data_IF_667443464467
#
_entry.id   IF_667443464467
#
_cell.length_a   1.000
_cell.length_b   1.000
_cell.length_c   1.000
_cell.angle_alpha   90.00
_cell.angle_beta   90.00
_cell.angle_gamma   90.00
#
_symmetry.space_group_name_H-M   'P 1'
#
loop_
_entity.id
_entity.type
_entity.pdbx_description
1 polymer ?
#
# COMPACT_ATOMS: atom_id res chain seq x y z
N UNK A 1 -13.14 32.13 -9.75
CA UNK A 1 -11.70 32.72 -9.83
C UNK A 1 -10.89 31.82 -8.95
N UNK A 2 -10.94 30.39 -8.18
CA UNK A 2 -9.95 29.59 -7.31
C UNK A 2 -10.06 28.61 -8.53
N UNK A 3 -11.13 27.91 -9.58
CA UNK A 3 -11.12 27.12 -10.12
C UNK A 3 -9.99 27.80 -11.42
N UNK A 4 -10.20 28.34 -11.88
CA UNK A 4 -9.39 28.66 -13.55
C UNK A 4 -8.12 29.09 -12.97
N UNK A 5 -7.40 29.82 -11.47
CA UNK A 5 -6.00 29.51 -11.15
C UNK A 5 -5.65 27.77 -11.14
N UNK A 6 -6.39 27.32 -10.75
CA UNK A 6 -5.70 25.43 -10.52
C UNK A 6 -5.73 24.70 -11.45
N UNK A 7 -6.32 25.63 -12.99
CA UNK A 7 -5.94 24.78 -14.17
C UNK A 7 -4.55 25.17 -14.74
N UNK A 8 -4.14 26.34 -14.54
CA UNK A 8 -2.66 26.98 -14.81
C UNK A 8 -1.38 26.70 -14.25
N UNK A 9 -1.64 25.46 -13.26
CA UNK A 9 -0.44 24.57 -12.25
C UNK A 9 -0.33 23.71 -13.39
N UNK A 10 1.09 23.55 -13.42
CA UNK A 10 1.88 22.11 -14.43
C UNK A 10 1.28 21.24 -13.83
N UNK A 11 1.11 20.50 -12.69
CA UNK A 11 0.92 18.99 -11.90
C UNK A 11 -0.46 19.12 -12.31
N UNK A 12 -1.32 20.20 -12.12
CA UNK A 12 -3.06 19.88 -12.54
C UNK A 12 -2.94 19.53 -13.88
N UNK A 13 -2.32 20.20 -15.10
CA UNK A 13 -2.51 19.64 -16.64
C UNK A 13 -1.84 18.86 -16.67
N UNK A 14 -0.88 17.93 -16.19
CA UNK A 14 -0.08 16.80 -16.08
C UNK A 14 -1.56 15.68 -15.70
N UNK A 15 -1.78 15.77 -14.21
CA UNK A 15 -3.20 14.91 -13.97
C UNK A 15 -4.01 14.83 -15.13
N UNK A 16 -4.52 16.16 -15.22
CA UNK A 16 -5.68 15.86 -16.45
C UNK A 16 -5.37 14.86 -17.63
N UNK A 17 -4.11 14.78 -17.81
CA UNK A 17 -3.77 13.95 -18.97
C UNK A 17 -3.72 12.20 -18.98
N UNK A 18 -3.69 12.22 -17.30
CA UNK A 18 -3.33 10.97 -17.08
C UNK A 18 -4.74 9.74 -17.08
N UNK A 19 -4.78 8.38 -17.94
CA UNK A 19 -5.33 8.09 -17.73
C UNK A 19 -5.30 7.09 -16.51
N UNK A 20 -6.25 6.57 -15.14
CA UNK A 20 -5.70 5.48 -14.16
C UNK A 20 -5.51 4.66 -14.61
N UNK A 21 -5.79 3.77 -15.31
CA UNK A 21 -5.75 2.44 -16.41
C UNK A 21 -4.51 2.58 -17.25
N UNK A 22 -4.01 1.78 -16.85
CA UNK A 22 -2.43 1.78 -17.60
C UNK A 22 -2.78 0.60 -18.46
N UNK A 23 -3.40 -0.44 -18.79
CA UNK A 23 -3.66 -0.99 -20.06
C UNK A 23 -4.97 -2.21 -19.85
N UNK A 24 -5.72 -2.66 -20.78
CA UNK A 24 -6.80 -3.47 -20.68
C UNK A 24 -6.46 -4.69 -21.25
N UNK A 25 -6.85 -5.95 -21.23
CA UNK A 25 -6.56 -7.09 -21.54
C UNK A 25 -8.07 -7.71 -21.94
N UNK A 26 -8.95 -7.81 -22.58
CA UNK A 26 -10.41 -7.99 -22.96
C UNK A 26 -11.04 -7.21 -21.99
N UNK A 27 -11.89 -8.11 -20.87
CA UNK A 27 -12.85 -7.22 -19.90
C UNK A 27 -11.73 -6.62 -18.45
N UNK A 28 -10.57 -6.99 -18.70
CA UNK A 28 -9.61 -7.03 -17.34
C UNK A 28 -9.00 -5.18 -17.49
N UNK A 29 -9.24 -4.60 -16.48
CA UNK A 29 -8.22 -3.41 -16.69
C UNK A 29 -7.42 -3.66 -15.04
N UNK A 30 -6.06 -3.50 -16.15
CA UNK A 30 -5.16 -3.40 -14.97
C UNK A 30 -4.82 -1.31 -14.67
N UNK A 31 -5.02 -1.21 -13.60
CA UNK A 31 -4.73 0.35 -12.68
C UNK A 31 -3.45 0.27 -12.41
N UNK A 32 -2.57 1.63 -12.27
CA UNK A 32 -1.38 2.00 -12.29
C UNK A 32 -1.34 1.65 -10.69
N UNK A 33 -2.56 2.15 -10.26
CA UNK A 33 -2.77 1.62 -8.45
C UNK A 33 -2.17 0.36 -8.21
N UNK A 34 -2.59 -1.03 -8.72
CA UNK A 34 -2.12 -2.11 -8.66
C UNK A 34 -0.64 -2.37 -9.49
N UNK A 35 -0.38 -1.77 -10.15
CA UNK A 35 1.34 -1.50 -10.68
C UNK A 35 2.23 -1.16 -9.47
N UNK A 36 2.08 0.23 -8.66
CA UNK A 36 2.21 0.81 -7.90
C UNK A 36 2.59 -0.11 -6.59
N UNK A 37 1.59 -0.68 -6.08
CA UNK A 37 1.72 -1.51 -5.34
C UNK A 37 2.61 -2.60 -5.69
N UNK A 38 2.54 -3.53 -6.63
CA UNK A 38 3.39 -4.40 -6.90
C UNK A 38 5.30 -3.97 -7.07
N UNK A 39 5.25 -3.17 -7.58
CA UNK A 39 6.50 -2.43 -7.56
C UNK A 39 6.86 -1.99 -6.02
N UNK A 40 6.15 -1.54 -5.45
CA UNK A 40 6.43 -1.23 -3.72
C UNK A 40 6.52 -2.43 -3.23
N UNK A 41 6.35 -3.34 -3.15
CA UNK A 41 6.85 -4.85 -1.99
C UNK A 41 7.88 -5.53 -3.15
N UNK A 42 7.77 -4.94 -4.07
CA UNK A 42 9.58 -5.62 -5.29
C UNK A 42 10.31 -5.27 -4.42
N UNK A 43 10.38 -3.52 -4.24
CA UNK A 43 11.22 -2.77 -3.91
C UNK A 43 11.79 -3.21 -2.01
N UNK A 44 10.54 -3.16 -1.93
CA UNK A 44 10.65 -3.36 -0.15
C UNK A 44 11.27 -5.02 -0.10
N UNK A 45 10.95 -5.81 -0.72
CA UNK A 45 11.58 -7.31 -0.90
C UNK A 45 12.97 -6.78 -1.21
N UNK A 46 13.52 -6.43 -2.23
CA UNK A 46 14.93 -6.57 -2.50
C UNK A 46 15.23 -5.54 -1.22
N UNK A 47 15.19 -4.73 -0.99
CA UNK A 47 15.70 -4.02 0.20
C UNK A 47 16.35 -4.69 1.44
N UNK A 48 15.22 -5.17 1.78
CA UNK A 48 15.13 -6.29 3.13
C UNK A 48 15.75 -7.19 2.67
N UNK A 49 16.07 -7.99 1.84
CA UNK A 49 17.22 -8.77 0.93
C UNK A 49 18.46 -8.60 1.49
N UNK A 50 18.84 -6.97 0.35
CA UNK A 50 20.28 -6.62 0.81
C UNK A 50 20.53 -6.05 2.16
N UNK A 51 19.63 -5.86 2.82
CA UNK A 51 20.02 -5.09 4.25
C UNK A 51 19.89 -6.55 5.18
N UNK A 52 19.18 -7.44 4.99
CA UNK A 52 19.92 -8.85 5.36
C UNK A 52 21.41 -9.20 5.03
N UNK A 53 21.29 -9.88 4.37
CA UNK A 53 23.03 -9.44 3.50
C UNK A 53 24.22 -8.38 4.17
N UNK A 54 23.75 -7.38 4.42
CA UNK A 54 24.09 -6.71 4.92
C UNK A 54 24.66 -6.77 6.20
N UNK A 55 24.11 -7.02 7.46
CA UNK A 55 23.56 -7.14 8.09
C UNK A 55 23.84 -8.62 8.65
N UNK A 56 24.45 -9.57 7.76
CA UNK A 56 24.72 -10.96 7.87
C UNK A 56 23.75 -12.00 8.42
N UNK A 57 22.17 -11.29 8.32
CA UNK A 57 21.25 -12.34 8.92
C UNK A 57 21.16 -13.13 7.86
N UNK A 58 20.93 -14.15 7.94
CA UNK A 58 20.21 -15.49 7.14
C UNK A 58 18.93 -15.46 7.02
N UNK A 59 18.63 -14.96 5.46
CA UNK A 59 17.37 -14.48 5.43
C UNK A 59 17.21 -15.16 3.80
N UNK A 60 16.84 -16.29 3.54
CA UNK A 60 16.91 -17.13 2.37
C UNK A 60 15.51 -16.45 1.49
N UNK A 61 15.44 -17.54 0.14
CA UNK A 61 14.26 -16.62 -0.58
C UNK A 61 13.12 -17.25 0.17
N UNK A 62 12.90 -18.24 0.22
CA UNK A 62 11.71 -18.88 0.88
C UNK A 62 11.05 -18.20 2.39
N UNK A 63 12.34 -17.85 3.35
CA UNK A 63 11.71 -16.88 4.28
C UNK A 63 11.56 -15.19 4.01
N UNK A 64 12.28 -14.65 2.66
CA UNK A 64 11.64 -13.23 2.37
C UNK A 64 10.44 -14.11 1.46
N UNK A 65 10.21 -14.47 0.49
CA UNK A 65 8.22 -15.38 0.27
C UNK A 65 7.48 -14.67 1.59
N UNK A 66 7.99 -15.71 2.60
CA UNK A 66 6.72 -16.17 3.69
C UNK A 66 6.48 -14.81 4.20
N UNK A 67 7.66 -13.45 4.71
CA UNK A 67 7.70 -12.11 5.27
C UNK A 67 6.87 -11.87 4.18
N UNK A 68 7.22 -11.38 2.84
CA UNK A 68 6.45 -10.88 2.03
C UNK A 68 4.58 -10.87 1.74
N UNK A 69 4.50 -12.40 1.92
CA UNK A 69 3.35 -12.74 1.63
C UNK A 69 2.15 -12.75 2.64
N UNK A 70 3.23 -12.95 4.07
CA UNK A 70 2.44 -12.69 5.12
C UNK A 70 1.67 -11.49 5.52
N UNK A 71 2.50 -10.65 5.39
CA UNK A 71 2.38 -8.93 5.21
C UNK A 71 1.40 -8.57 4.37
N UNK A 72 1.14 -9.29 3.21
CA UNK A 72 0.67 -8.15 2.20
C UNK A 72 -1.05 -9.23 3.09
N UNK A 73 -0.72 -10.28 3.45
CA UNK A 73 -2.12 -11.00 3.60
C UNK A 73 -2.26 -10.15 4.92
N UNK A 74 -1.64 -9.90 5.85
CA UNK A 74 -1.89 -9.18 7.19
C UNK A 74 -2.53 -7.85 6.60
N UNK A 75 -1.72 -7.13 5.85
CA UNK A 75 -2.45 -5.42 5.59
C UNK A 75 -3.70 -5.37 4.64
N UNK A 76 -4.11 -6.35 4.21
CA UNK A 76 -5.33 -6.62 3.80
C UNK A 76 -6.05 -7.18 4.56
N UNK A 77 -5.85 -8.11 5.18
CA UNK A 77 -6.89 -8.30 6.51
C UNK A 77 -7.62 -7.25 7.27
N UNK A 78 -6.07 -7.02 7.70
CA UNK A 78 -6.23 -5.55 9.15
C UNK A 78 -6.92 -4.71 8.63
N UNK A 79 -6.75 -4.52 7.18
CA UNK A 79 -7.33 -3.01 6.54
C UNK A 79 -8.62 -3.24 6.52
N UNK A 80 -8.87 -4.30 6.08
CA UNK A 80 -10.94 -4.83 5.67
C UNK A 80 -11.22 -4.72 7.08
N UNK A 81 -10.55 -5.68 7.80
CA UNK A 81 -11.19 -5.85 8.96
C UNK A 81 -11.62 -4.51 9.99
N UNK A 82 -10.61 -3.21 9.96
CA UNK A 82 -10.38 -2.46 10.57
C UNK A 82 -11.55 -1.58 10.19
N UNK A 83 -11.97 -1.78 8.77
CA UNK A 83 -12.96 -0.72 8.32
C UNK A 83 -14.07 -1.06 8.52
N UNK A 84 -14.51 -2.46 8.42
CA UNK A 84 -15.59 -3.49 9.28
C UNK A 84 -16.49 -2.74 10.16
N UNK A 85 -15.22 -2.90 11.34
CA UNK A 85 -15.16 -2.77 12.76
C UNK A 85 -15.46 -0.91 13.23
N UNK A 86 -15.00 0.09 12.65
CA UNK A 86 -15.24 1.18 13.11
C UNK A 86 -15.59 2.12 11.71
N UNK A 87 -15.61 1.55 10.67
CA UNK A 87 -16.18 2.84 9.33
C UNK A 87 -17.61 2.04 8.90
N UNK A 88 -17.63 0.69 9.44
CA UNK A 88 -19.21 0.16 8.74
C UNK A 88 -20.32 0.74 9.38
N UNK A 89 -20.16 1.30 10.68
CA UNK A 89 -21.76 1.76 11.61
C UNK A 89 -22.49 0.78 11.88
N UNK A 90 -22.05 -0.87 11.82
CA UNK A 90 -22.91 -1.77 12.23
C UNK A 90 -23.38 -2.51 11.41
N UNK A 91 -23.17 -1.73 10.26
CA UNK A 91 -23.96 -2.60 9.30
C UNK A 91 -22.99 -3.93 8.51
N UNK A 92 -21.73 -4.52 8.86
CA UNK A 92 -20.77 -5.57 8.53
C UNK A 92 -21.46 -7.00 9.47
N UNK A 93 -21.89 -6.35 10.80
CA UNK A 93 -22.74 -7.45 11.54
C UNK A 93 -24.12 -7.72 11.09
N UNK A 94 -24.68 -7.11 10.41
CA UNK A 94 -25.60 -7.49 9.80
C UNK A 94 -25.46 -8.18 8.35
N UNK A 95 -24.40 -7.78 7.74
CA UNK A 95 -24.09 -8.50 6.59
C UNK A 95 -22.38 -8.83 6.41
N UNK A 96 -22.28 -10.12 7.56
CA UNK A 96 -21.24 -10.61 7.12
C UNK A 96 -20.21 -11.14 6.29
N UNK A 97 -21.29 -11.56 5.26
CA UNK A 97 -20.58 -11.91 3.80
C UNK A 97 -19.95 -10.93 3.28
N UNK A 98 -20.25 -9.46 3.91
CA UNK A 98 -20.01 -8.28 2.75
C UNK A 98 -18.45 -7.71 3.16
N UNK A 99 -17.38 -8.57 4.41
CA UNK A 99 -16.35 -8.57 4.80
C UNK A 99 -15.33 -8.69 3.13
N UNK A 100 -15.98 -10.03 2.72
CA UNK A 100 -14.93 -10.36 1.90
C UNK A 100 -15.12 -9.77 1.07
N UNK A 101 -16.03 -8.52 0.52
CA UNK A 101 -16.30 -7.76 -1.14
C UNK A 101 -15.54 -6.90 -0.67
N UNK A 102 -14.08 -7.50 -1.08
CA UNK A 102 -12.56 -6.39 -1.04
C UNK A 102 -13.20 -5.25 -2.38
N UNK A 103 -13.72 -5.89 -3.61
CA UNK A 103 -13.64 -4.86 -4.95
C UNK A 103 -14.65 -3.76 -4.70
N UNK A 104 -15.57 -3.72 -3.32
CA UNK A 104 -16.49 -2.35 -3.40
C UNK A 104 -15.59 -1.23 -2.31
N UNK A 105 -14.19 -1.62 -2.32
CA UNK A 105 -13.74 -0.60 -1.69
C UNK A 105 -13.59 -1.11 0.44
N UNK A 106 -13.29 0.21 0.83
CA UNK A 106 -13.42 0.37 2.29
C UNK A 106 -12.28 -0.48 2.64
N UNK A 107 -11.06 0.05 3.02
CA UNK A 107 -9.64 -0.30 3.76
C UNK A 107 -9.33 0.92 4.51
N UNK A 108 -9.12 0.65 5.42
CA UNK A 108 -8.64 1.39 6.67
C UNK A 108 -6.63 1.38 6.67
N UNK A 109 -5.78 2.41 6.28
CA UNK A 109 -4.65 2.43 6.65
C UNK A 109 -4.44 1.79 7.82
N UNK A 110 -4.73 2.43 8.99
CA UNK A 110 -4.80 2.45 10.58
C UNK A 110 -5.21 0.71 10.69
N UNK A 111 -6.17 0.13 10.33
CA UNK A 111 -6.39 -1.79 9.89
C UNK A 111 -5.00 -2.37 8.91
N UNK A 112 -4.63 -1.56 8.35
CA UNK A 112 -3.55 -2.13 7.55
C UNK A 112 -2.12 -2.15 7.79
N UNK A 113 -2.07 -1.27 8.72
CA UNK A 113 -0.29 -1.13 10.00
C UNK A 113 -0.42 -2.14 10.65
N UNK A 114 -1.55 -2.16 11.30
CA UNK A 114 -1.68 -3.46 12.61
C UNK A 114 -1.93 -4.63 12.14
N UNK A 115 -2.36 -4.76 10.86
CA UNK A 115 -2.18 -6.22 10.00
C UNK A 115 -0.91 -6.23 10.07
N UNK A 116 0.03 -5.42 9.55
CA UNK A 116 1.50 -5.27 9.38
C UNK A 116 2.21 -5.96 9.92
N UNK A 117 1.86 -5.49 11.38
CA UNK A 117 2.30 -5.12 12.71
C UNK A 117 2.46 -6.84 13.10
N UNK A 118 1.37 -7.30 13.56
CA UNK A 118 1.03 -8.62 13.45
C UNK A 118 1.47 -9.66 13.03
N UNK A 119 0.89 -9.53 11.45
CA UNK A 119 1.81 -10.40 10.72
C UNK A 119 3.47 -10.34 10.33
N UNK A 120 3.69 -9.64 10.62
CA UNK A 120 5.29 -9.37 11.11
C UNK A 120 5.89 -10.14 11.92
N UNK A 121 5.21 -9.97 12.99
CA UNK A 121 5.27 -10.56 14.39
C UNK A 121 5.02 -12.62 14.18
N UNK A 122 3.97 -12.68 13.32
CA UNK A 122 3.90 -14.05 13.57
C UNK A 122 4.98 -14.79 12.21
N UNK A 123 5.05 -14.20 11.08
CA UNK A 123 6.32 -14.63 9.96
C UNK A 123 8.02 -14.21 10.46
N UNK A 124 8.26 -13.20 11.73
CA UNK A 124 9.30 -13.47 11.97
C UNK A 124 9.61 -14.88 13.06
N UNK A 125 8.49 -15.10 14.02
CA UNK A 125 8.67 -16.50 14.92
C UNK A 125 8.50 -17.38 13.71
N UNK A 126 7.94 -17.31 12.31
CA UNK A 126 8.20 -18.67 11.40
C UNK A 126 9.25 -18.65 10.87
N UNK A 127 10.12 -18.07 10.99
CA UNK A 127 11.42 -17.70 9.83
C UNK A 127 12.64 -17.89 10.78
N UNK A 128 12.31 -17.53 12.40
CA UNK A 128 13.50 -18.01 13.34
C UNK A 128 14.24 -16.41 13.50
N UNK A 129 13.84 -15.53 13.08
CA UNK A 129 14.51 -14.02 12.87
C UNK A 129 13.71 -13.39 13.67
N UNK A 130 14.54 -12.20 14.63
CA UNK A 130 13.93 -11.73 16.09
C UNK A 130 13.08 -10.28 15.57
N UNK A 131 12.04 -10.06 15.52
CA UNK A 131 10.84 -9.58 15.54
C UNK A 131 11.52 -7.54 15.29
N UNK A 132 11.98 -7.51 16.15
CA UNK A 132 13.05 -6.10 16.10
C UNK A 132 13.00 -5.62 14.83
N UNK A 133 14.51 -6.65 14.60
CA UNK A 133 14.92 -6.52 13.42
C UNK A 133 14.27 -7.21 12.22
N UNK A 134 13.62 -7.90 12.41
CA UNK A 134 12.78 -7.50 10.81
C UNK A 134 11.85 -6.69 10.39
N UNK A 135 11.26 -6.12 11.77
CA UNK A 135 11.11 -4.65 11.38
C UNK A 135 11.82 -3.57 11.25
N UNK A 136 12.70 -3.68 11.71
CA UNK A 136 14.27 -2.39 11.10
C UNK A 136 14.49 -2.34 9.74
N UNK A 137 14.68 -3.66 9.23
CA UNK A 137 14.89 -4.15 7.85
C UNK A 137 13.80 -3.51 6.86
N UNK A 138 12.00 -3.75 7.48
CA UNK A 138 11.22 -3.19 6.63
C UNK A 138 11.10 -2.03 6.59
N UNK A 139 11.42 -1.58 8.12
CA UNK A 139 11.29 0.12 8.05
C UNK A 139 11.96 1.29 6.21
N UNK A 140 12.86 0.52 6.27
CA UNK A 140 14.23 1.11 5.74
C UNK A 140 13.27 0.88 3.84
N UNK A 141 12.87 -0.32 3.88
CA UNK A 141 11.46 -0.43 2.45
C UNK A 141 10.61 0.31 2.63
N UNK A 142 9.75 0.56 3.24
CA UNK A 142 8.67 1.28 3.49
C UNK A 142 8.36 2.41 2.97
N UNK A 143 9.46 3.23 2.99
CA UNK A 143 9.23 4.53 2.23
C UNK A 143 9.06 4.79 0.75
N UNK A 144 9.91 4.00 0.17
CA UNK A 144 9.66 3.28 -1.21
C UNK A 144 8.17 2.65 -1.34
N UNK A 145 7.62 2.05 -0.88
CA UNK A 145 5.90 1.71 -0.77
C UNK A 145 5.17 2.80 -0.95
N UNK A 146 5.52 3.93 0.39
CA UNK A 146 4.71 5.26 0.44
C UNK A 146 4.72 5.61 -1.11
N UNK A 147 6.22 6.00 -1.28
CA UNK A 147 6.05 7.15 -2.71
C UNK A 147 5.30 6.32 -3.58
N UNK A 148 5.93 4.77 -3.92
CA UNK A 148 4.57 4.63 -5.23
C UNK A 148 3.29 4.75 -5.05
N UNK A 149 2.98 4.35 -3.49
CA UNK A 149 1.56 4.21 -3.15
C UNK A 149 1.04 6.18 -3.52
N UNK A 150 2.00 7.28 -3.45
CA UNK A 150 1.39 8.09 -3.83
C UNK A 150 1.61 9.07 -4.71
N UNK A 151 2.94 8.35 -5.87
CA UNK A 151 2.47 8.50 -7.01
C UNK A 151 1.22 7.91 -7.91
N UNK A 152 0.93 6.48 -7.29
CA UNK A 152 -0.63 6.21 -7.79
C UNK A 152 -1.99 7.20 -7.08
N UNK A 153 -1.86 7.92 -5.98
CA UNK A 153 -2.81 8.66 -5.48
C UNK A 153 -2.87 9.92 -6.84
N UNK A 154 -1.63 10.26 -7.11
CA UNK A 154 -1.79 11.75 -8.06
C UNK A 154 -2.07 10.84 -9.37
N UNK A 155 -2.28 9.79 -9.80
CA UNK A 155 -2.14 8.98 -11.32
C UNK A 155 -4.20 9.24 -10.72
N UNK A 156 -4.48 8.27 -9.97
CA UNK A 156 -6.15 8.24 -9.56
C UNK A 156 -6.67 9.55 -9.03
N UNK A 157 -5.79 10.41 -8.89
CA UNK A 157 -6.46 12.24 -8.57
C UNK A 157 -7.01 11.79 -7.27
N UNK A 158 -6.72 11.09 -6.51
CA UNK A 158 -7.28 11.19 -5.01
C UNK A 158 -6.35 11.46 -3.38
N UNK A 159 -6.93 11.73 -2.45
CA UNK A 159 -5.97 11.77 -1.66
C UNK A 159 -5.05 13.29 -1.68
N UNK A 160 -5.64 14.22 -2.13
CA UNK A 160 -5.19 15.86 -2.39
C UNK A 160 -4.36 16.27 -1.43
N UNK A 161 -3.68 17.01 -1.80
CA UNK A 161 -2.77 17.96 -0.70
C UNK A 161 -3.87 19.17 -0.50
N UNK A 162 -3.09 20.07 0.80
CA UNK A 162 -3.79 21.13 1.07
C UNK A 162 -3.81 22.43 -0.30
N UNK A 163 -4.53 23.05 -0.14
CA UNK A 163 -4.32 24.10 -1.58
C UNK A 163 -2.84 24.93 -1.62
N UNK A 164 -2.07 25.24 -2.39
CA UNK A 164 -1.17 25.68 -2.40
C UNK A 164 -1.05 26.73 -3.58
N UNK A 165 -0.52 28.03 -3.27
CA UNK A 165 0.13 28.94 -3.95
C UNK A 165 1.28 28.71 -4.96
N UNK A 166 1.69 27.20 -5.10
CA UNK A 166 3.12 27.50 -5.05
C UNK A 166 3.03 27.38 -6.82
N UNK A 167 3.45 27.20 -7.89
CA UNK A 167 4.00 27.38 -9.05
C UNK A 167 4.12 25.92 -9.50
N UNK A 168 4.17 24.90 -8.67
CA UNK A 168 4.27 23.76 -9.13
C UNK A 168 3.20 22.83 -8.41
N UNK A 169 2.42 23.28 -7.29
CA UNK A 169 1.15 23.11 -6.86
C UNK A 169 -0.15 22.36 -7.87
#
# INVERSE_FOLDING_TARGET
>A
RMKAKAEEFMLNQIYQMLDPVAFSIGPFSVRWYGIAYILGFACAALIIARTAKRWKISLDTDSLLTVLLGVIIGVIVGARLFYCLFYGDGYYFRHPLEIFALSQGGMSFHGGLVGALLSGLVTARMIGVPYLTLADMAVVGAPLGLLFGRCANFVNGELWGAVTDAPWG
#
